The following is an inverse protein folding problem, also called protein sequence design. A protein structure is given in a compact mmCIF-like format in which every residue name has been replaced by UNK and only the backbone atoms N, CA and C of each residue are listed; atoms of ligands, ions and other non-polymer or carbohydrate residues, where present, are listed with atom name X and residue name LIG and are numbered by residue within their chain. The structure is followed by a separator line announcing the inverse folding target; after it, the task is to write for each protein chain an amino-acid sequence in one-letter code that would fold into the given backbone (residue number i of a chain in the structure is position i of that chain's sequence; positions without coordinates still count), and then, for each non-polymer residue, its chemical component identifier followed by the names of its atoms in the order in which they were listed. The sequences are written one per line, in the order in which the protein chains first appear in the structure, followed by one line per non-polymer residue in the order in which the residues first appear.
data_IF_156869008065
#
_entry.id   IF_156869008065
#
_cell.length_a   1.000
_cell.length_b   1.000
_cell.length_c   1.000
_cell.angle_alpha   90.00
_cell.angle_beta   90.00
_cell.angle_gamma   90.00
#
_symmetry.space_group_name_H-M   'P 1'
#
loop_
_entity.id
_entity.type
_entity.pdbx_description
1 polymer ?
#
# COMPACT_ATOMS: atom_id res chain seq x y z
N UNK A 1 7.77 -19.67 -38.76
CA UNK A 1 7.40 -18.64 -38.93
C UNK A 1 9.10 -17.88 -38.54
N UNK A 2 9.16 -16.46 -39.19
CA UNK A 2 10.42 -16.05 -39.21
C UNK A 2 10.71 -15.20 -37.99
N UNK A 3 11.66 -15.32 -37.18
CA UNK A 3 11.75 -14.29 -35.77
C UNK A 3 11.02 -13.59 -36.04
N UNK A 4 11.21 -12.39 -36.82
CA UNK A 4 11.04 -11.39 -36.89
C UNK A 4 9.60 -10.85 -36.97
N UNK A 5 8.77 -11.55 -37.78
CA UNK A 5 6.96 -12.15 -37.79
C UNK A 5 6.28 -11.87 -36.59
N UNK A 6 7.04 -13.46 -35.53
CA UNK A 6 6.80 -13.70 -34.74
C UNK A 6 7.05 -11.79 -33.49
N UNK A 7 8.00 -11.86 -33.74
CA UNK A 7 7.99 -10.29 -32.76
C UNK A 7 6.92 -9.28 -32.94
N UNK A 8 7.18 -8.91 -34.45
CA UNK A 8 5.92 -8.03 -34.79
C UNK A 8 4.20 -8.54 -34.06
N UNK A 9 4.12 -9.96 -34.21
CA UNK A 9 3.00 -10.26 -34.00
C UNK A 9 2.62 -10.39 -32.46
N UNK A 10 3.60 -10.44 -31.87
CA UNK A 10 3.66 -10.56 -30.22
C UNK A 10 3.60 -9.03 -29.55
N UNK A 11 4.11 -8.09 -30.39
CA UNK A 11 4.05 -6.57 -29.84
C UNK A 11 2.72 -5.72 -30.09
N UNK A 12 2.20 -6.51 -31.04
CA UNK A 12 0.59 -6.02 -31.58
C UNK A 12 -0.34 -6.31 -30.90
N UNK A 13 -0.31 -7.97 -30.47
CA UNK A 13 -1.24 -8.58 -29.78
C UNK A 13 -0.95 -7.91 -28.16
N UNK A 14 0.30 -8.22 -27.69
CA UNK A 14 0.67 -7.11 -26.51
C UNK A 14 -0.47 -5.75 -25.93
N UNK A 15 0.33 -5.03 -27.07
CA UNK A 15 -0.40 -3.38 -27.40
C UNK A 15 -2.17 -4.01 -27.04
N UNK A 16 -2.05 -4.42 -28.19
CA UNK A 16 -3.91 -4.28 -28.19
C UNK A 16 -4.55 -4.76 -26.57
N UNK A 17 -4.32 -6.15 -26.40
CA UNK A 17 -4.32 -6.52 -25.23
C UNK A 17 -4.44 -5.40 -23.57
N UNK A 18 -3.24 -4.80 -23.63
CA UNK A 18 -3.10 -3.43 -22.77
C UNK A 18 -4.08 -2.29 -22.91
N UNK A 19 -4.28 -2.29 -24.24
CA UNK A 19 -4.83 -1.04 -24.47
C UNK A 19 -6.30 -1.54 -24.16
N UNK A 20 -7.25 -2.63 -24.04
CA UNK A 20 -8.05 -3.22 -24.14
C UNK A 20 -8.45 -3.07 -22.61
N UNK A 21 -7.83 -3.49 -21.69
CA UNK A 21 -7.77 -3.88 -20.19
C UNK A 21 -7.48 -2.15 -19.61
N UNK A 22 -6.93 -1.46 -20.49
CA UNK A 22 -7.12 0.11 -20.45
C UNK A 22 -7.89 0.86 -20.13
N UNK A 23 -8.78 0.29 -21.38
CA UNK A 23 -10.49 1.20 -22.23
C UNK A 23 -11.53 0.58 -21.14
N UNK A 24 -11.00 -0.85 -20.37
CA UNK A 24 -11.99 -1.76 -19.54
C UNK A 24 -11.94 -0.76 -17.73
N UNK A 25 -10.55 -0.69 -18.09
CA UNK A 25 -10.44 0.11 -16.35
C UNK A 25 -11.62 1.96 -16.35
N UNK A 26 -11.04 2.05 -17.57
CA UNK A 26 -11.84 3.76 -17.61
C UNK A 26 -13.20 3.06 -17.80
N UNK A 27 -13.97 2.47 -17.95
CA UNK A 27 -15.44 2.46 -18.17
C UNK A 27 -15.91 1.57 -16.96
N UNK A 28 -14.95 1.24 -16.24
CA UNK A 28 -15.36 0.89 -14.42
C UNK A 28 -15.33 1.68 -13.91
N UNK A 29 -14.03 2.83 -13.62
CA UNK A 29 -13.66 4.34 -13.25
C UNK A 29 -14.84 4.81 -13.59
N UNK A 30 -15.61 5.10 -14.57
CA UNK A 30 -16.48 6.00 -14.75
C UNK A 30 -18.11 5.96 -14.38
N UNK A 31 -18.21 4.04 -14.37
CA UNK A 31 -19.75 4.03 -14.21
C UNK A 31 -19.58 3.09 -12.89
N UNK A 32 -18.96 3.03 -12.36
CA UNK A 32 -18.47 1.93 -11.47
C UNK A 32 -17.99 2.13 -9.89
N UNK A 33 -17.72 1.90 -8.99
CA UNK A 33 -17.11 2.59 -7.74
C UNK A 33 -15.54 1.97 -7.75
N UNK A 34 -14.89 2.85 -7.47
CA UNK A 34 -13.51 2.94 -7.33
C UNK A 34 -12.52 3.31 -8.68
N UNK A 35 -10.99 3.14 -8.58
CA UNK A 35 -10.28 3.16 -9.40
C UNK A 35 -10.17 1.46 -10.65
N UNK A 36 -10.78 2.12 -11.62
CA UNK A 36 -10.78 0.54 -12.63
C UNK A 36 -9.89 -0.10 -12.62
N UNK A 37 -8.42 0.62 -13.02
CA UNK A 37 -7.37 0.22 -13.62
C UNK A 37 -7.00 -0.51 -12.15
N UNK A 38 -7.17 0.00 -10.73
CA UNK A 38 -6.37 -0.76 -9.58
C UNK A 38 -7.07 -2.43 -9.23
N UNK A 39 -8.04 -1.79 -9.99
CA UNK A 39 -9.35 -3.17 -9.67
C UNK A 39 -9.18 -3.90 -10.34
N UNK A 40 -8.70 -3.79 -11.36
CA UNK A 40 -7.68 -4.78 -12.89
C UNK A 40 -6.74 -5.38 -12.39
N UNK A 41 -5.66 -4.65 -11.89
CA UNK A 41 -4.56 -5.46 -11.08
C UNK A 41 -4.65 -6.09 -10.45
N UNK A 42 -5.99 -5.79 -8.92
CA UNK A 42 -5.84 -6.89 -8.61
C UNK A 42 -6.72 -7.70 -8.02
N UNK A 43 -7.87 -7.64 -9.44
CA UNK A 43 -8.54 -9.56 -9.33
C UNK A 43 -7.29 -9.81 -10.25
N UNK A 44 -6.24 -9.83 -10.88
CA UNK A 44 -5.13 -10.42 -11.26
C UNK A 44 -4.14 -10.74 -10.33
N UNK A 45 -4.38 -10.38 -9.02
CA UNK A 45 -3.18 -10.66 -8.08
C UNK A 45 -4.26 -11.73 -7.46
N UNK A 46 -5.56 -11.31 -7.03
CA UNK A 46 -6.44 -11.88 -6.54
C UNK A 46 -6.72 -13.92 -7.30
N UNK A 47 -6.30 -13.75 -8.52
CA UNK A 47 -6.89 -14.62 -9.33
C UNK A 47 -5.20 -16.07 -9.10
N UNK A 48 -4.13 -15.43 -8.54
CA UNK A 48 -3.13 -16.47 -8.47
C UNK A 48 -3.59 -17.01 -6.58
N UNK A 49 -4.32 -16.39 -5.88
CA UNK A 49 -4.40 -17.30 -4.99
C UNK A 49 -5.02 -18.42 -4.88
N UNK A 50 -5.62 -19.09 -5.21
CA UNK A 50 -5.98 -20.31 -5.44
C UNK A 50 -5.10 -21.25 -4.95
N UNK A 51 -4.16 -20.87 -6.54
CA UNK A 51 -3.08 -21.21 -6.79
C UNK A 51 -1.53 -21.44 -5.53
N UNK A 52 -1.59 -20.41 -5.08
CA UNK A 52 -0.76 -20.03 -3.82
C UNK A 52 -1.58 -20.85 -2.17
N UNK A 53 -2.88 -21.08 -2.44
CA UNK A 53 -3.05 -21.50 -1.24
C UNK A 53 -3.02 -22.91 -1.55
N UNK A 54 -3.16 -23.98 -2.44
CA UNK A 54 -3.00 -25.29 -2.75
C UNK A 54 -1.62 -25.61 -2.86
N UNK A 55 -0.24 -24.52 -3.59
CA UNK A 55 0.59 -24.38 -3.20
C UNK A 55 1.05 -24.74 -1.80
N UNK A 56 0.81 -24.21 -0.38
CA UNK A 56 0.80 -23.85 0.86
C UNK A 56 0.32 -25.25 1.40
N UNK A 57 -0.70 -25.63 0.99
CA UNK A 57 -1.68 -27.08 1.27
C UNK A 57 -0.19 -27.77 1.05
N UNK A 58 0.11 -28.49 -0.29
CA UNK A 58 0.98 -29.29 0.03
C UNK A 58 2.08 -29.26 0.40
N UNK A 59 2.59 -27.96 1.02
CA UNK A 59 4.18 -27.55 1.49
C UNK A 59 4.08 -28.14 2.99
N UNK A 60 2.75 -28.32 3.49
CA UNK A 60 2.58 -28.58 4.83
C UNK A 60 2.05 -30.06 5.27
N UNK A 61 0.93 -30.59 4.50
CA UNK A 61 0.19 -31.46 4.67
C UNK A 61 0.72 -32.59 3.15
N UNK A 62 1.69 -32.09 2.58
CA UNK A 62 1.90 -33.62 1.64
C UNK A 62 2.32 -34.53 2.31
N UNK A 63 2.35 -35.81 1.74
CA UNK A 63 2.74 -37.18 2.50
C UNK A 63 3.84 -37.13 2.77
N UNK A 64 4.10 -37.87 4.26
CA UNK A 64 5.73 -38.47 4.28
C UNK A 64 7.13 -38.42 3.54
N UNK A 65 7.42 -37.45 3.38
CA UNK A 65 8.80 -37.41 2.88
C UNK A 65 8.72 -36.28 1.38
N UNK A 66 6.96 -35.55 1.86
CA UNK A 66 7.23 -34.59 0.07
C UNK A 66 7.17 -32.92 0.90
N UNK A 67 6.32 -33.00 2.49
CA UNK A 67 6.54 -31.57 3.29
C UNK A 67 7.66 -31.28 3.28
N UNK A 68 8.20 -30.23 3.14
CA UNK A 68 9.49 -29.26 3.25
C UNK A 68 9.51 -28.97 5.07
N UNK A 69 8.36 -28.44 4.98
CA UNK A 69 8.25 -27.47 6.24
C UNK A 69 7.47 -28.36 7.36
N UNK A 70 8.05 -28.02 8.24
CA UNK A 70 7.36 -28.27 9.83
C UNK A 70 6.30 -27.58 10.60
N UNK A 71 5.42 -27.70 11.12
CA UNK A 71 4.45 -27.03 12.10
C UNK A 71 4.94 -25.49 12.42
N UNK A 72 6.44 -26.04 13.09
CA UNK A 72 6.34 -24.03 13.62
C UNK A 72 7.33 -23.01 12.53
N UNK A 73 7.43 -23.72 11.31
CA UNK A 73 7.38 -23.08 10.12
C UNK A 73 5.76 -22.33 9.39
N UNK A 74 4.74 -23.26 9.36
CA UNK A 74 3.38 -22.99 9.57
C UNK A 74 2.98 -21.70 10.43
N UNK A 75 3.44 -22.15 11.44
CA UNK A 75 2.56 -20.85 12.62
C UNK A 75 3.77 -19.58 12.40
N UNK A 76 4.76 -19.49 12.19
CA UNK A 76 5.21 -18.28 12.00
C UNK A 76 4.99 -17.50 10.21
N UNK A 77 4.71 -18.04 9.55
CA UNK A 77 4.33 -18.05 8.21
C UNK A 77 3.07 -17.01 8.60
N UNK A 78 2.02 -17.81 9.26
CA UNK A 78 0.26 -17.58 9.08
C UNK A 78 0.81 -16.39 9.96
N UNK A 79 1.77 -16.12 11.17
CA UNK A 79 2.00 -14.80 12.19
C UNK A 79 2.06 -13.77 11.44
N UNK A 80 3.07 -13.98 10.47
CA UNK A 80 4.07 -12.98 9.55
C UNK A 80 2.73 -12.57 8.44
N UNK A 81 1.78 -13.43 7.87
CA UNK A 81 0.72 -12.82 7.59
C UNK A 81 -0.09 -11.91 7.96
N UNK A 82 -0.36 -11.84 9.42
CA UNK A 82 -1.38 -11.17 9.70
C UNK A 82 -0.67 -9.78 10.36
N UNK A 83 0.99 -9.90 10.64
CA UNK A 83 1.34 -8.87 11.26
C UNK A 83 1.67 -8.38 9.76
N UNK A 84 1.82 -8.72 8.73
CA UNK A 84 2.16 -8.01 7.65
C UNK A 84 0.87 -6.99 7.23
N UNK A 85 0.20 -7.79 7.07
CA UNK A 85 -1.65 -7.36 6.62
C UNK A 85 -2.09 -6.44 7.61
N UNK A 86 -1.97 -6.27 9.28
CA UNK A 86 -2.09 -5.33 9.63
C UNK A 86 -1.53 -4.27 10.25
N UNK A 87 0.14 -4.71 9.38
CA UNK A 87 1.18 -3.11 8.96
C UNK A 87 0.91 -2.44 7.94
N UNK A 88 0.48 -2.83 6.88
CA UNK A 88 -0.07 -2.57 5.73
C UNK A 88 -1.62 -1.96 5.77
N UNK A 89 -2.54 -2.36 6.71
CA UNK A 89 -3.59 -1.16 6.95
C UNK A 89 -3.19 -0.20 8.03
N UNK A 90 -2.30 -0.34 8.72
CA UNK A 90 -2.07 1.06 9.75
C UNK A 90 -1.46 1.73 9.11
N UNK A 91 -0.76 1.48 8.40
CA UNK A 91 -0.06 2.63 7.33
C UNK A 91 -0.50 3.26 5.82
N UNK A 92 -1.83 2.32 5.76
CA UNK A 92 -2.45 2.71 4.37
C UNK A 92 -3.71 3.67 4.94
N UNK A 93 -4.27 3.24 6.32
CA UNK A 93 -5.18 4.19 7.05
C UNK A 93 -4.49 5.59 8.15
N UNK A 94 -2.93 5.20 8.26
CA UNK A 94 -2.54 5.92 9.28
C UNK A 94 -2.51 7.30 8.55
N UNK A 95 -2.87 8.45 9.56
CA UNK A 95 -3.19 9.85 9.00
C UNK A 95 -2.45 10.84 10.19
N UNK A 96 -2.11 11.75 9.51
CA UNK A 96 -2.08 13.17 10.54
C UNK A 96 -2.49 13.92 10.44
N UNK A 97 -3.91 14.32 11.83
CA UNK A 97 -4.72 15.44 11.59
C UNK A 97 -4.00 16.43 12.35
N UNK A 98 -3.72 17.46 11.26
CA UNK A 98 -3.38 19.05 11.24
C UNK A 98 -4.73 19.41 11.94
N UNK A 99 -4.80 20.65 13.27
CA UNK A 99 -6.08 21.32 13.33
C UNK A 99 -5.88 22.30 12.60
N UNK A 100 -7.09 22.77 12.34
CA UNK A 100 -7.59 24.15 11.30
C UNK A 100 -8.59 24.72 12.11
N UNK A 101 -8.22 26.07 12.30
CA UNK A 101 -9.34 26.84 12.98
C UNK A 101 -10.27 27.66 11.50
N UNK A 102 -11.25 28.08 11.75
CA UNK A 102 -11.64 29.09 11.36
C UNK A 102 -12.24 30.37 11.65
N UNK A 103 -12.02 31.23 11.22
CA UNK A 103 -12.29 32.94 11.70
C UNK A 103 -13.57 32.82 12.32
N UNK A 104 -13.95 33.41 13.19
CA UNK A 104 -15.56 33.39 13.18
C UNK A 104 -16.01 34.50 12.47
N UNK A 105 -17.02 34.40 11.87
CA UNK A 105 -17.73 35.44 11.33
C UNK A 105 -18.81 36.27 11.79
N UNK A 106 -19.07 37.20 12.09
CA UNK A 106 -20.35 38.30 12.84
C UNK A 106 -21.06 38.67 11.51
N UNK A 107 -22.43 38.44 11.45
CA UNK A 107 -22.87 38.65 9.95
C UNK A 107 -24.68 38.93 11.21
N UNK A 108 -24.41 40.54 11.48
CA UNK A 108 -25.79 40.80 12.14
C UNK A 108 -25.39 40.42 13.67
N UNK A 109 -26.90 39.73 14.77
CA UNK A 109 -26.85 38.87 15.81
C UNK A 109 -26.57 37.68 15.54
N UNK A 110 -26.14 37.13 14.74
CA UNK A 110 -25.59 36.04 14.56
C UNK A 110 -24.08 35.46 14.00
N UNK A 111 -23.89 34.75 14.75
CA UNK A 111 -22.10 34.03 15.00
C UNK A 111 -22.25 32.92 13.93
N UNK A 112 -21.26 33.26 12.75
CA UNK A 112 -21.01 31.98 11.67
C UNK A 112 -19.70 31.79 11.95
N UNK A 113 -19.52 30.56 11.93
CA UNK A 113 -17.46 29.81 12.07
C UNK A 113 -17.55 29.61 13.07
N UNK A 114 -16.06 29.51 13.49
CA UNK A 114 -15.16 28.76 14.75
C UNK A 114 -15.32 27.48 14.89
N UNK A 115 -15.62 26.97 14.19
CA UNK A 115 -15.73 25.41 14.01
C UNK A 115 -13.90 24.94 13.76
N UNK A 116 -13.87 24.84 14.71
CA UNK A 116 -11.90 23.61 14.59
C UNK A 116 -12.36 22.42 13.38
N UNK A 117 -11.73 22.39 12.53
CA UNK A 117 -11.81 21.27 11.72
C UNK A 117 -9.70 20.45 11.66
N UNK A 118 -9.82 19.04 10.99
CA UNK A 118 -8.87 19.12 10.54
C UNK A 118 -7.89 18.49 9.31
N UNK A 119 -7.30 19.06 8.66
CA UNK A 119 -6.66 18.58 7.24
C UNK A 119 -6.35 17.16 7.97
N UNK A 120 -6.49 16.24 7.12
CA UNK A 120 -5.60 14.87 7.14
C UNK A 120 -4.49 14.56 5.90
N UNK A 121 -3.60 14.31 6.80
CA UNK A 121 -2.52 13.96 6.25
C UNK A 121 -1.92 12.56 5.70
N UNK A 122 -1.87 11.79 4.86
CA UNK A 122 -1.84 10.42 5.25
C UNK A 122 -0.33 10.19 5.03
N UNK A 123 -0.15 9.20 6.06
CA UNK A 123 1.35 8.20 6.17
C UNK A 123 2.11 7.90 4.64
N UNK A 124 1.13 7.22 3.93
CA UNK A 124 1.52 6.70 2.83
C UNK A 124 1.02 7.82 1.59
N UNK A 125 1.02 8.91 1.70
CA UNK A 125 0.51 9.95 0.68
C UNK A 125 1.29 9.38 -1.05
N UNK A 126 2.31 8.68 -1.17
CA UNK A 126 2.22 8.04 -2.52
C UNK A 126 2.11 6.69 -3.01
N UNK A 127 0.74 6.11 -1.83
CA UNK A 127 0.35 4.71 -2.59
C UNK A 127 1.70 3.44 -2.36
N UNK A 128 1.22 2.71 -3.60
CA UNK A 128 1.96 2.11 -4.02
C UNK A 128 3.32 2.14 -5.16
N UNK A 129 2.75 3.20 -6.03
CA UNK A 129 3.86 3.57 -7.17
C UNK A 129 4.82 3.51 -6.85
N UNK A 130 5.53 4.03 -5.78
CA UNK A 130 7.21 3.89 -5.73
C UNK A 130 7.84 2.44 -5.77
N UNK A 131 7.00 1.51 -5.15
CA UNK A 131 6.82 0.21 -5.58
C UNK A 131 7.52 -0.25 -6.59
N UNK A 132 6.22 -0.15 -7.48
CA UNK A 132 5.67 -0.30 -8.82
C UNK A 132 7.05 -0.10 -9.56
N UNK A 133 7.49 1.49 -9.33
CA UNK A 133 8.65 1.90 -10.33
C UNK A 133 9.63 1.84 -10.14
N UNK A 134 10.44 1.42 -8.62
CA UNK A 134 11.44 0.83 -8.20
C UNK A 134 11.84 -0.69 -8.96
N UNK A 135 10.76 -1.66 -8.70
CA UNK A 135 10.98 -2.87 -9.14
C UNK A 135 11.00 -2.61 -10.82
N UNK A 136 10.36 -1.93 -11.35
CA UNK A 136 10.27 -1.99 -13.12
C UNK A 136 11.76 -1.50 -13.64
N UNK A 137 11.82 -0.81 -12.97
CA UNK A 137 13.42 -0.04 -12.99
C UNK A 137 14.56 -0.46 -12.78
N UNK A 138 14.94 -1.69 -11.73
CA UNK A 138 15.49 -2.17 -11.49
C UNK A 138 15.76 -3.54 -12.46
N UNK A 139 14.53 -3.76 -13.28
CA UNK A 139 14.72 -4.85 -14.34
C UNK A 139 15.76 -4.58 -15.46
N UNK A 140 15.76 -2.99 -16.05
CA UNK A 140 16.01 -2.48 -17.07
C UNK A 140 17.39 -3.08 -17.05
N UNK A 141 18.42 -2.40 -15.95
CA UNK A 141 20.04 -2.46 -16.10
C UNK A 141 20.26 -3.79 -15.85
N UNK A 142 19.18 -4.44 -15.13
CA UNK A 142 20.12 -5.98 -14.91
C UNK A 142 20.22 -6.60 -16.49
N UNK A 143 18.59 -6.89 -17.33
CA UNK A 143 18.93 -7.30 -18.29
C UNK A 143 19.65 -6.90 -19.47
N UNK A 144 19.72 -5.52 -19.49
CA UNK A 144 21.05 -4.53 -20.20
C UNK A 144 22.16 -5.42 -19.94
N UNK A 145 22.71 -5.06 -18.87
CA UNK A 145 23.94 -5.46 -18.57
C UNK A 145 24.12 -6.99 -18.39
N UNK A 146 23.14 -8.02 -18.16
CA UNK A 146 23.40 -9.48 -18.50
C UNK A 146 23.94 -9.55 -20.28
N UNK A 147 22.98 -8.84 -21.07
CA UNK A 147 22.69 -9.28 -22.51
C UNK A 147 24.45 -9.02 -22.72
N UNK A 148 24.54 -7.33 -22.76
CA UNK A 148 25.60 -6.62 -22.81
C UNK A 148 27.27 -7.54 -22.57
N UNK A 149 27.10 -8.07 -21.26
CA UNK A 149 28.05 -8.55 -20.95
C UNK A 149 28.47 -9.89 -21.77
N UNK A 150 27.16 -10.62 -21.85
CA UNK A 150 27.33 -11.74 -22.66
C UNK A 150 27.66 -11.23 -24.15
N UNK A 151 26.99 -10.57 -24.65
CA UNK A 151 27.68 -9.91 -26.18
C UNK A 151 28.98 -9.37 -26.34
N UNK A 152 29.63 -9.14 -25.50
CA UNK A 152 30.79 -8.72 -25.34
C UNK A 152 31.68 -9.48 -24.58
N UNK A 153 31.44 -10.70 -24.00
CA UNK A 153 32.50 -11.38 -22.87
C UNK A 153 32.92 -10.71 -22.32
N UNK A 154 32.47 -9.97 -21.32
CA UNK A 154 32.81 -9.22 -20.21
C UNK A 154 32.29 -9.54 -19.02
N UNK A 155 32.82 -10.60 -18.27
CA UNK A 155 32.75 -11.34 -17.14
C UNK A 155 32.18 -9.96 -15.67
N UNK A 156 32.54 -9.08 -15.99
CA UNK A 156 32.29 -7.90 -15.13
C UNK A 156 30.68 -7.43 -14.85
N UNK A 157 30.60 -7.13 -16.57
CA UNK A 157 28.84 -6.73 -16.12
C UNK A 157 28.18 -7.78 -16.35
N UNK A 158 28.40 -9.34 -16.26
CA UNK A 158 27.60 -10.38 -16.34
C UNK A 158 27.67 -10.39 -14.43
N UNK A 159 29.02 -10.04 -14.10
CA UNK A 159 28.71 -10.57 -12.35
C UNK A 159 28.07 -9.59 -11.75
N UNK A 160 28.31 -8.04 -11.91
CA UNK A 160 27.84 -6.62 -11.58
C UNK A 160 25.95 -7.58 -11.96
N UNK A 161 25.32 -7.85 -12.90
CA UNK A 161 24.15 -8.04 -13.14
C UNK A 161 23.32 -9.20 -12.58
N UNK A 162 24.86 -10.01 -12.10
CA UNK A 162 24.17 -11.51 -10.79
C UNK A 162 24.01 -10.76 -9.79
N UNK A 163 24.39 -9.75 -9.61
CA UNK A 163 24.30 -8.66 -8.06
C UNK A 163 23.09 -8.24 -7.70
N UNK A 164 22.65 -7.83 -9.21
CA UNK A 164 21.52 -6.67 -9.15
C UNK A 164 20.06 -8.12 -8.74
N UNK A 165 20.60 -8.88 -9.06
CA UNK A 165 19.68 -10.48 -8.73
C UNK A 165 19.09 -10.80 -7.86
N UNK A 166 17.45 -10.81 -7.31
CA UNK A 166 17.25 -11.21 -5.76
C UNK A 166 17.81 -12.22 -4.95
N UNK A 167 17.80 -11.89 -4.02
CA UNK A 167 19.09 -12.50 -3.23
C UNK A 167 20.50 -12.03 -2.29
N UNK A 168 20.71 -11.38 -3.04
CA UNK A 168 22.01 -10.38 -2.92
C UNK A 168 21.57 -9.15 -2.48
N UNK A 169 22.75 -8.96 -1.22
CA UNK A 169 22.78 -7.43 -0.72
C UNK A 169 22.51 -6.09 -1.51
N UNK A 170 22.97 -6.10 -2.91
CA UNK A 170 22.95 -5.51 -3.43
C UNK A 170 21.73 -5.07 -3.85
N UNK A 171 20.90 -5.85 -4.72
CA UNK A 171 19.67 -5.95 -4.59
C UNK A 171 19.00 -5.34 -3.66
N UNK A 172 18.90 -5.31 -2.50
CA UNK A 172 18.18 -5.05 -1.58
C UNK A 172 18.39 -3.14 -1.28
N UNK A 173 19.61 -3.03 -1.47
CA UNK A 173 19.93 -1.49 -1.18
C UNK A 173 19.54 -0.99 -2.50
N UNK A 174 19.51 -1.44 -3.66
CA UNK A 174 19.43 -0.10 -4.62
C UNK A 174 17.97 -0.24 -4.67
N UNK A 175 17.12 -1.26 -4.09
CA UNK A 175 15.35 -1.60 -3.83
C UNK A 175 15.35 0.06 -3.24
N UNK A 176 16.14 -0.11 -2.01
CA UNK A 176 15.49 0.26 -1.06
C UNK A 176 15.56 1.54 -1.08
N UNK A 177 16.91 2.25 -2.04
CA UNK A 177 16.88 3.19 -2.24
C UNK A 177 16.19 4.22 -3.69
N UNK A 178 16.02 3.13 -4.00
CA UNK A 178 15.02 3.46 -5.69
C UNK A 178 13.68 3.64 -4.82
N UNK A 179 13.02 2.89 -3.65
CA UNK A 179 11.40 3.12 -3.53
C UNK A 179 11.75 4.54 -2.47
N UNK A 180 12.61 5.04 -1.89
CA UNK A 180 13.14 6.10 -1.17
C UNK A 180 12.70 7.23 -2.25
N UNK A 181 13.76 7.05 -3.48
CA UNK A 181 13.46 8.12 -4.25
C UNK A 181 12.33 8.44 -4.63
N UNK A 182 11.39 7.87 -5.07
CA UNK A 182 9.81 7.80 -5.93
C UNK A 182 9.00 7.92 -4.78
N UNK A 183 9.32 7.51 -3.85
CA UNK A 183 8.54 8.25 -2.65
C UNK A 183 8.37 9.56 -2.96
N UNK A 184 9.62 9.96 -2.71
CA UNK A 184 10.27 11.85 -2.42
C UNK A 184 9.88 12.43 -3.79
N UNK A 185 9.81 11.64 -5.04
CA UNK A 185 9.39 12.40 -6.06
C UNK A 185 7.80 12.40 -6.28
N UNK A 186 7.15 11.47 -6.02
CA UNK A 186 5.41 11.05 -6.19
C UNK A 186 5.23 12.04 -5.86
N UNK A 187 5.62 12.18 -3.84
CA UNK A 187 4.94 13.02 -2.82
C UNK A 187 5.03 14.36 -3.61
N UNK A 188 6.21 15.15 -3.89
CA UNK A 188 6.54 16.21 -4.36
C UNK A 188 5.70 17.06 -6.36
N UNK A 189 5.44 15.75 -6.61
CA UNK A 189 4.41 15.80 -7.87
C UNK A 189 2.74 16.12 -7.10
N UNK A 190 2.17 15.17 -6.15
CA UNK A 190 1.12 15.10 -5.68
C UNK A 190 0.80 16.11 -4.24
N UNK A 191 1.71 16.11 -4.14
CA UNK A 191 1.24 17.48 -2.89
C UNK A 191 1.83 18.60 -3.22
N UNK A 192 1.36 19.66 -3.17
CA UNK A 192 1.57 20.78 -3.45
C UNK A 192 1.00 21.77 -2.16
N UNK A 193 2.22 22.00 -1.10
CA UNK A 193 1.52 22.57 0.20
C UNK A 193 1.45 23.69 -0.45
N UNK A 194 1.46 24.57 -1.04
CA UNK A 194 1.49 26.13 -1.40
C UNK A 194 0.13 26.48 -1.71
N UNK A 195 -0.27 25.92 -2.42
CA UNK A 195 -1.88 25.85 -3.10
C UNK A 195 -3.07 25.27 -2.02
N UNK A 196 -2.15 24.34 -1.46
CA UNK A 196 -2.79 23.99 0.19
C UNK A 196 -3.29 25.45 1.28
N UNK A 197 -1.69 25.98 1.50
CA UNK A 197 -2.01 27.29 2.40
C UNK A 197 -2.47 28.28 2.02
N UNK A 198 -2.72 29.09 0.59
CA UNK A 198 -3.21 30.02 -0.16
C UNK A 198 -5.21 29.46 -0.02
N UNK A 199 -5.19 28.05 0.02
CA UNK A 199 -6.72 27.82 -0.02
C UNK A 199 -7.14 28.03 1.44
N UNK A 200 -6.44 27.73 2.07
CA UNK A 200 -6.73 27.81 3.85
C UNK A 200 -6.55 29.36 3.79
N UNK A 201 -5.66 30.02 3.53
CA UNK A 201 -6.16 31.51 3.72
C UNK A 201 -7.21 32.16 2.60
N UNK A 202 -7.49 31.68 1.62
CA UNK A 202 -8.73 32.07 1.26
C UNK A 202 -10.13 31.88 1.77
N UNK A 203 -10.09 30.79 2.86
CA UNK A 203 -11.47 30.24 3.57
C UNK A 203 -10.90 31.37 4.94
N UNK A 204 -9.99 31.32 5.05
CA UNK A 204 -9.95 31.93 6.32
C UNK A 204 -9.66 31.39 7.15
N UNK A 205 -8.99 30.22 6.72
CA UNK A 205 -8.65 28.93 7.91
C UNK A 205 -7.12 29.00 8.19
N UNK A 206 -6.86 29.30 9.65
CA UNK A 206 -5.40 28.84 9.91
C UNK A 206 -5.08 27.67 10.90
N UNK A 207 -3.74 27.44 10.72
CA UNK A 207 -3.07 26.34 11.79
C UNK A 207 -2.43 26.93 12.75
N UNK A 208 -3.24 26.52 14.15
CA UNK A 208 -2.91 27.44 15.41
C UNK A 208 -1.15 27.62 15.45
N UNK A 209 -0.27 28.85 16.16
CA UNK A 209 0.65 28.74 15.99
C UNK A 209 1.33 28.92 15.22
N UNK A 210 0.93 28.59 13.51
CA UNK A 210 1.89 29.43 12.36
C UNK A 210 1.02 30.36 11.39
N UNK A 211 1.98 31.45 11.02
CA UNK A 211 1.36 32.40 10.45
C UNK A 211 0.57 31.86 9.06
N UNK A 212 -0.62 32.29 8.19
CA UNK A 212 -0.99 31.86 7.42
C UNK A 212 -0.22 32.11 5.62
N UNK A 213 -0.29 31.39 5.13
CA UNK A 213 0.45 31.75 3.70
C UNK A 213 2.12 31.26 3.89
N UNK A 214 3.24 31.08 2.89
CA UNK A 214 4.17 30.75 2.99
C UNK A 214 4.79 30.19 4.37
N UNK A 215 4.66 30.59 5.60
CA UNK A 215 4.59 29.64 6.90
C UNK A 215 4.28 28.63 7.13
N UNK A 216 2.79 28.80 6.36
CA UNK A 216 2.30 27.32 6.34
C UNK A 216 2.40 26.47 5.23
N UNK A 217 2.55 26.59 4.20
CA UNK A 217 3.11 25.94 3.46
C UNK A 217 4.37 25.03 3.53
N UNK A 218 5.28 25.93 4.19
CA UNK A 218 7.09 25.63 4.64
C UNK A 218 6.78 24.33 5.92
N UNK A 219 5.32 24.58 6.98
CA UNK A 219 5.12 23.88 7.67
C UNK A 219 4.58 21.87 7.57
N UNK A 220 3.82 22.36 6.67
CA UNK A 220 3.36 22.04 5.51
C UNK A 220 4.31 20.76 5.26
N UNK A 221 4.90 21.29 4.54
CA UNK A 221 6.17 20.48 3.59
C UNK A 221 6.94 19.76 4.50
N UNK A 222 7.34 19.96 5.70
CA UNK A 222 8.47 19.95 6.33
C UNK A 222 7.37 18.62 7.26
N UNK A 223 6.23 18.76 7.42
CA UNK A 223 5.34 17.34 8.23
C UNK A 223 5.61 16.74 7.24
N UNK A 224 4.89 17.03 5.95
CA UNK A 224 5.12 15.45 4.82
C UNK A 224 6.15 14.60 4.34
N UNK A 225 7.11 15.62 4.13
CA UNK A 225 9.13 15.03 4.26
C UNK A 225 9.20 13.88 5.35
N UNK A 226 8.65 14.38 6.59
CA UNK A 226 8.99 13.19 7.43
C UNK A 226 7.63 12.07 7.28
N UNK A 227 6.77 12.28 7.25
CA UNK A 227 5.70 11.46 6.90
C UNK A 227 5.93 10.16 5.96
N UNK A 228 6.55 10.83 4.65
CA UNK A 228 7.03 10.15 3.60
C UNK A 228 8.27 9.59 3.75
N UNK A 229 9.17 9.81 4.58
CA UNK A 229 10.20 8.91 5.01
C UNK A 229 9.39 7.59 5.49
N UNK A 230 8.92 7.57 6.75
CA UNK A 230 8.21 6.71 7.63
C UNK A 230 7.93 5.57 6.79
N UNK A 231 6.53 6.32 5.82
CA UNK A 231 6.21 5.48 4.80
C UNK A 231 6.83 4.51 3.69
N UNK A 232 7.86 5.60 3.07
CA UNK A 232 9.25 5.15 2.09
C UNK A 232 9.64 3.71 2.95
N UNK A 233 10.35 3.99 4.07
CA UNK A 233 10.89 2.75 5.07
C UNK A 233 9.78 1.62 5.26
N UNK A 234 8.53 1.65 5.74
CA UNK A 234 7.41 0.66 5.48
C UNK A 234 7.20 0.46 4.81
N UNK A 235 6.94 0.90 3.22
CA UNK A 235 6.79 0.25 1.75
C UNK A 235 8.44 -0.82 1.45
N UNK A 236 9.74 -0.43 2.00
CA UNK A 236 10.65 -0.63 1.22
C UNK A 236 11.07 -2.64 2.54
N UNK A 237 10.68 -2.21 3.53
CA UNK A 237 10.56 -3.54 4.47
C UNK A 237 9.10 -4.71 3.85
N UNK A 238 8.34 -3.92 3.67
CA UNK A 238 7.25 -4.80 3.34
C UNK A 238 7.93 -5.19 1.32
N UNK A 239 8.54 -4.76 0.52
CA UNK A 239 8.71 -5.14 -0.47
C UNK A 239 10.33 -6.57 -0.23
N UNK A 240 10.53 -6.29 0.59
CA UNK A 240 11.92 -7.41 0.74
C UNK A 240 11.56 -8.20 0.85
N UNK A 241 10.38 -8.10 2.01
CA UNK A 241 10.46 -9.48 3.43
C UNK A 241 9.65 -10.42 2.25
N UNK A 242 9.38 -11.01 1.33
CA UNK A 242 8.90 -12.13 0.73
C UNK A 242 10.12 -12.77 0.10
N UNK A 243 11.01 -12.03 -0.09
CA UNK A 243 12.21 -12.60 0.00
C UNK A 243 13.45 -12.94 0.87
N UNK A 244 13.64 -12.24 1.58
CA UNK A 244 13.64 -13.60 3.21
C UNK A 244 12.80 -14.58 3.24
N UNK A 245 11.50 -14.79 2.91
CA UNK A 245 10.77 -16.06 3.06
C UNK A 245 11.44 -16.68 2.41
N UNK A 246 11.54 -16.63 0.80
CA UNK A 246 12.32 -17.57 -0.48
C UNK A 246 13.61 -17.88 0.28
N UNK A 247 14.36 -16.62 0.54
CA UNK A 247 15.33 -17.43 1.00
C UNK A 247 16.50 -17.94 2.27
N UNK A 248 15.34 -17.27 3.16
CA UNK A 248 15.81 -17.66 4.39
C UNK A 248 14.91 -19.44 4.87
N UNK A 249 13.92 -19.45 4.25
CA UNK A 249 13.18 -20.73 4.52
C UNK A 249 12.42 -21.49 3.53
N UNK A 250 13.24 -21.03 2.10
CA UNK A 250 13.41 -21.91 1.25
C UNK A 250 11.51 -21.98 0.74
N UNK A 251 11.24 -20.76 0.42
CA UNK A 251 9.59 -21.24 0.81
C UNK A 251 9.62 -21.04 -1.05
N UNK A 252 8.24 -21.71 -1.46
CA UNK A 252 8.61 -21.59 -3.32
C UNK A 252 7.83 -20.24 -3.12
N UNK A 253 8.58 -19.37 -4.67
CA UNK A 253 8.00 -18.00 -4.55
C UNK A 253 6.77 -17.62 -4.81
N UNK A 254 5.60 -18.49 -4.96
CA UNK A 254 4.39 -18.99 -5.20
C UNK A 254 3.12 -18.43 -3.43
N UNK A 255 4.26 -18.82 -3.04
CA UNK A 255 3.74 -19.05 -1.51
C UNK A 255 3.92 -17.86 -0.92
N UNK A 256 5.66 -17.86 -0.86
CA UNK A 256 6.46 -16.44 -0.75
C UNK A 256 5.79 -14.90 -1.13
N UNK A 257 5.28 -14.81 -1.98
CA UNK A 257 4.89 -13.48 -2.77
C UNK A 257 3.27 -13.35 -2.52
N UNK A 258 2.65 -14.25 -1.54
CA UNK A 258 1.18 -14.24 -1.48
C UNK A 258 1.20 -13.61 0.08
N UNK A 259 2.47 -14.43 1.14
CA UNK A 259 2.87 -14.33 2.35
C UNK A 259 2.92 -12.17 2.35
N UNK A 260 3.60 -11.75 1.59
CA UNK A 260 4.19 -10.33 1.16
C UNK A 260 4.14 -10.06 0.16
N UNK A 261 4.66 -8.64 0.45
CA UNK A 261 5.29 -8.43 -1.18
C UNK A 261 4.37 -7.32 -1.66
N UNK A 262 4.50 -6.85 -2.62
CA UNK A 262 4.09 -5.55 -3.43
C UNK A 262 2.64 -5.79 -3.80
N UNK A 263 2.14 -7.06 -4.39
CA UNK A 263 0.99 -8.26 -4.58
C UNK A 263 0.13 -7.95 -3.49
N UNK A 264 -0.06 -8.10 -2.30
CA UNK A 264 -0.39 -7.76 -1.00
C UNK A 264 -0.61 -6.29 -0.80
N UNK A 265 0.25 -5.80 -0.71
CA UNK A 265 -0.04 -4.10 -0.14
C UNK A 265 -1.09 -3.47 -1.76
N UNK A 266 -0.81 -3.72 -2.47
CA UNK A 266 -1.74 -3.39 -3.82
C UNK A 266 -3.26 -3.66 -3.53
N UNK A 267 -3.36 -5.32 -3.19
CA UNK A 267 -4.26 -5.49 -3.23
C UNK A 267 -4.99 -5.07 -1.63
N UNK A 268 -4.38 -5.50 -0.73
CA UNK A 268 -5.09 -4.65 0.93
C UNK A 268 -5.53 -2.98 0.71
N UNK A 269 -4.35 -2.18 0.04
CA UNK A 269 -4.61 -0.78 -0.44
C UNK A 269 -5.77 -0.48 -1.48
N UNK A 270 -6.26 -1.16 -2.45
CA UNK A 270 -7.13 -1.15 -3.16
C UNK A 270 -8.20 -1.39 -2.60
N UNK A 271 -8.37 -2.94 -1.97
CA UNK A 271 -9.65 -2.98 -1.13
C UNK A 271 -9.96 -1.90 -0.05
N UNK A 272 -9.14 -1.74 0.55
CA UNK A 272 -9.51 -0.83 1.57
C UNK A 272 -10.00 0.77 1.00
N UNK A 273 -9.59 1.08 0.03
CA UNK A 273 -9.91 2.68 -1.02
C UNK A 273 -11.41 2.35 -1.35
N UNK A 274 -11.32 1.30 -2.39
CA UNK A 274 -12.69 0.74 -2.53
C UNK A 274 -13.75 0.81 -1.44
N UNK A 275 -13.54 0.13 -0.67
CA UNK A 275 -14.21 0.00 0.95
C UNK A 275 -15.02 1.68 1.51
N UNK A 276 -13.54 2.64 1.57
CA UNK A 276 -14.35 4.02 2.11
C UNK A 276 -15.47 4.47 0.62
N UNK A 277 -14.90 4.17 -0.21
CA UNK A 277 -15.97 4.77 -1.96
C UNK A 277 -17.56 4.27 -1.55
N UNK A 278 -17.59 3.23 -1.02
CA UNK A 278 -18.78 2.36 -1.22
C UNK A 278 -19.38 3.22 0.26
N UNK A 279 -18.79 3.26 1.52
CA UNK A 279 -19.19 4.11 2.07
C UNK A 279 -19.79 5.44 2.13
N UNK A 280 -18.90 5.89 1.74
CA UNK A 280 -19.35 7.53 1.16
C UNK A 280 -20.68 7.64 0.03
N UNK A 281 -20.79 6.43 -1.03
CA UNK A 281 -21.74 6.18 -1.63
C UNK A 281 -22.76 5.58 -1.50
N UNK A 282 -22.82 5.34 -0.27
CA UNK A 282 -23.92 4.82 0.64
C UNK A 282 -24.28 5.63 1.63
N UNK A 283 -23.64 6.23 1.75
CA UNK A 283 -24.01 7.89 2.69
C UNK A 283 -24.86 8.52 2.25
N UNK A 284 -24.30 9.30 0.77
CA UNK A 284 -24.85 9.93 0.12
C UNK A 284 -26.23 9.50 -0.28
N UNK A 285 -26.74 8.10 -0.88
CA UNK A 285 -27.73 7.56 -0.80
C UNK A 285 -28.87 7.75 0.60
N UNK A 286 -28.17 7.49 1.75
CA UNK A 286 -28.82 7.56 2.55
C UNK A 286 -29.86 8.88 2.48
N UNK A 287 -28.99 9.84 2.73
CA UNK A 287 -29.29 11.42 2.69
C UNK A 287 -30.47 11.83 1.73
N UNK A 288 -29.87 11.05 0.39
CA UNK A 288 -31.03 11.11 -0.60
C UNK A 288 -32.32 10.84 -0.44
N UNK A 289 -32.50 9.80 0.69
CA UNK A 289 -34.03 8.84 0.80
C UNK A 289 -34.27 10.05 1.64
N UNK A 290 -34.00 10.42 2.15
CA UNK A 290 -34.10 11.29 4.11
C UNK A 290 -34.86 12.69 3.38
N UNK A 291 -34.25 13.26 2.17
CA UNK A 291 -34.64 14.37 1.07
C UNK A 291 -36.17 14.28 0.76
N UNK A 292 -36.44 13.13 0.20
CA UNK A 292 -37.58 12.39 -0.58
C UNK A 292 -38.40 12.37 0.65
N UNK A 293 -38.56 12.55 1.32
CA UNK A 293 -39.64 12.29 2.65
C UNK A 293 -39.84 13.68 3.35
N UNK A 294 -40.00 14.89 2.49
CA UNK A 294 -39.79 15.99 2.98
C UNK A 294 -41.37 16.10 4.16
N UNK A 295 -40.69 15.65 5.63
CA UNK A 295 -41.84 16.51 6.52
C UNK A 295 -40.63 16.15 7.80
N UNK A 296 -39.58 16.55 7.90
CA UNK A 296 -38.80 16.87 9.11
C UNK A 296 -39.76 18.13 10.46
N UNK A 297 -40.48 17.41 11.18
CA UNK A 297 -40.38 17.87 12.38
C UNK A 297 -39.89 18.25 13.21
N UNK A 298 -38.79 19.41 13.76
CA UNK A 298 -37.71 19.50 14.26
C UNK A 298 -38.02 18.59 15.49
N UNK A 299 -37.26 17.92 16.05
CA UNK A 299 -36.92 17.63 17.59
C UNK A 299 -35.69 16.84 17.49
N UNK A 300 -34.73 18.35 18.16
CA UNK A 300 -33.08 18.04 18.14
C UNK A 300 -33.31 16.64 19.66
N UNK A 301 -33.08 15.44 18.45
CA UNK A 301 -32.36 14.23 19.18
C UNK A 301 -31.07 13.92 18.92
N UNK A 302 -29.89 14.05 19.55
CA UNK A 302 -28.74 14.46 19.35
C UNK A 302 -28.78 12.98 19.73
N UNK A 303 -28.49 12.34 17.82
CA UNK A 303 -28.26 10.62 18.25
C UNK A 303 -26.92 10.99 17.64
N UNK A 304 -26.24 9.91 18.53
CA UNK A 304 -24.94 10.05 18.61
C UNK A 304 -24.91 8.94 17.31
N UNK A 305 -24.48 9.15 16.32
CA UNK A 305 -24.19 8.55 15.21
C UNK A 305 -23.03 8.31 15.83
N UNK A 306 -23.08 6.98 16.34
CA UNK A 306 -21.89 5.61 16.43
C UNK A 306 -21.21 5.56 15.02
N UNK A 307 -20.00 6.70 14.89
CA UNK A 307 -19.00 6.47 13.93
C UNK A 307 -18.63 5.16 14.69
N UNK A 308 -18.92 4.11 13.67
CA UNK A 308 -18.15 2.64 14.06
C UNK A 308 -17.40 3.01 15.10
N UNK A 309 -17.30 2.30 16.44
CA UNK A 309 -15.85 2.21 17.34
C UNK A 309 -14.50 1.72 16.44
N UNK A 310 -14.04 2.51 16.61
CA UNK A 310 -12.23 2.28 16.42
C UNK A 310 -12.30 1.33 17.47
N UNK A 311 -12.10 0.21 16.59
CA UNK A 311 -11.92 -1.18 17.89
C UNK A 311 -11.41 -0.66 18.61
N UNK A 312 -11.46 -0.78 20.27
CA UNK A 312 -11.21 -0.18 21.18
C UNK A 312 -9.64 -0.38 21.57
N UNK A 313 -8.91 0.78 21.65
CA UNK A 313 -7.34 0.47 21.62
C UNK A 313 -6.40 -0.80 22.53
N UNK A 314 -7.90 -1.47 23.75
CA UNK A 314 -7.18 -2.72 24.43
C UNK A 314 -7.15 -3.64 23.36
N UNK A 315 -8.48 -4.16 22.60
CA UNK A 315 -8.66 -5.42 22.10
C UNK A 315 -7.74 -5.42 20.68
N UNK A 316 -7.08 -3.93 20.00
CA UNK A 316 -6.06 -3.87 19.32
C UNK A 316 -4.70 -4.30 20.11
N UNK A 317 -4.62 -3.63 21.23
CA UNK A 317 -3.57 -4.10 21.91
C UNK A 317 -3.46 -4.92 22.73
N UNK A 318 -4.43 -6.18 23.00
CA UNK A 318 -5.04 -7.41 23.31
C UNK A 318 -4.66 -8.77 21.79
N UNK A 319 -4.58 -7.87 20.38
CA UNK A 319 -4.96 -9.00 19.51
C UNK A 319 -3.03 -8.75 18.52
N UNK A 320 -2.70 -7.67 19.27
CA UNK A 320 -1.24 -7.38 18.71
C UNK A 320 0.01 -8.17 19.42
N UNK A 321 -0.65 -8.53 21.44
CA UNK A 321 -0.13 -8.97 22.05
C UNK A 321 0.01 -10.55 21.78
N UNK A 322 -1.09 -10.91 21.37
CA UNK A 322 -1.40 -12.63 21.25
C UNK A 322 -0.72 -12.83 20.09
N UNK A 323 -0.68 -11.74 18.93
CA UNK A 323 0.18 -12.35 17.50
C UNK A 323 1.65 -12.35 17.83
N UNK A 324 2.54 -11.38 19.04
CA UNK A 324 3.40 -11.22 18.96
C UNK A 324 3.88 -12.68 20.01
N UNK A 325 3.51 -13.30 21.00
CA UNK A 325 3.31 -14.02 21.13
C UNK A 325 3.57 -15.64 20.36
N UNK A 326 2.34 -15.35 19.42
CA UNK A 326 2.57 -16.66 18.20
C UNK A 326 3.69 -16.84 17.71
N UNK A 327 4.22 -15.43 16.84
CA UNK A 327 5.58 -15.06 16.54
C UNK A 327 6.45 -15.88 17.50
N UNK A 328 6.87 -15.13 18.37
CA UNK A 328 7.82 -15.00 19.49
C UNK A 328 8.04 -17.09 19.77
N UNK A 329 6.87 -17.59 20.09
CA UNK A 329 6.55 -19.11 19.57
C UNK A 329 7.07 -19.80 18.31
N UNK A 330 6.85 -19.10 17.58
CA UNK A 330 7.16 -19.83 15.94
C UNK A 330 8.57 -19.81 15.93
N UNK A 331 9.03 -18.26 16.15
CA UNK A 331 10.69 -17.97 16.27
C UNK A 331 11.96 -19.35 17.62
N UNK A 332 11.03 -19.21 18.90
CA UNK A 332 11.88 -20.28 19.11
C UNK A 332 12.22 -21.38 18.98
N UNK A 333 10.33 -22.25 18.44
CA UNK A 333 10.58 -23.42 17.86
C UNK A 333 11.37 -23.72 17.13
N UNK A 334 11.24 -22.90 15.87
CA UNK A 334 12.11 -22.62 14.54
C UNK A 334 13.91 -23.23 15.18
N UNK A 335 14.34 -21.86 16.76
CA UNK A 335 15.79 -21.90 16.70
C UNK A 335 15.90 -23.20 17.37
N UNK A 336 15.37 -23.74 18.27
CA UNK A 336 15.41 -24.97 18.88
C UNK A 336 15.59 -26.03 18.37
N UNK A 337 14.73 -26.51 16.93
CA UNK A 337 14.93 -26.82 15.76
C UNK A 337 16.45 -26.57 14.66
N UNK A 338 16.83 -25.54 14.75
CA UNK A 338 17.87 -25.66 13.98
C UNK A 338 19.11 -25.49 14.49
N UNK A 339 19.36 -24.74 16.01
CA UNK A 339 19.85 -25.17 17.11
C UNK A 339 20.52 -26.23 17.56
N UNK A 340 19.27 -27.29 17.78
CA UNK A 340 19.22 -28.46 19.14
C UNK A 340 19.69 -30.06 18.22
N UNK A 341 19.70 -29.57 16.69
CA UNK A 341 20.15 -30.94 15.89
C UNK A 341 21.50 -30.14 15.25
#
# INVERSE_FOLDING_TARGET
MSKFWFMVQSTIFMTAGTMLLMWLGEQITQRGIGNGVSLLITIGILADIPGAAMATYQLFFAPIGVAKLGLPQATMMIALFIIVTMGIIAVTQGQRKIPVQYAKRVVGQKVYGGQSSFLPLKVNYSGVMPVIFASAILLFPQQILSQLGAAFALPFLVEFSNNLLQGHWMYYTFTAALILFFSYFWVSVMFKPIQIADDLKKYGGYIPGVRPGEPTASFLDFIMTRLTLAGAVFLTIISILPDLLLFQLSVPPRVAYFFGGTGMLITVGVILDTMRQIETFLLQRHYDGFLKKGRIRGRTTSANVAIGEAASDKSVMQLTAVMVIILLVGLTAWAVRHFAL
#
